data_IF_356147474702
#
_entry.id   IF_356147474702
#
_cell.length_a   1.000
_cell.length_b   1.000
_cell.length_c   1.000
_cell.angle_alpha   90.00
_cell.angle_beta   90.00
_cell.angle_gamma   90.00
#
_symmetry.space_group_name_H-M   'P 1'
#
loop_
_entity.id
_entity.type
_entity.pdbx_description
1 polymer ?
#
# COMPACT_ATOMS: atom_id res chain seq x y z
N UNK A 1 -8.85 -4.06 34.21
CA UNK A 1 -9.05 -4.96 33.01
C UNK A 1 -8.46 -5.57 32.26
N UNK A 2 -7.84 -6.36 32.34
CA UNK A 2 -6.84 -6.83 31.19
C UNK A 2 -7.81 -6.98 30.02
N UNK A 3 -7.24 -6.52 28.96
CA UNK A 3 -7.82 -6.78 27.63
C UNK A 3 -6.94 -7.77 27.21
N UNK A 4 -7.65 -8.47 26.93
CA UNK A 4 -7.41 -9.98 25.95
C UNK A 4 -7.08 -9.64 24.83
N UNK A 5 -5.65 -9.85 24.44
CA UNK A 5 -4.93 -9.95 23.67
C UNK A 5 -5.44 -11.22 22.83
N UNK A 6 -6.07 -10.76 21.41
CA UNK A 6 -6.35 -11.68 20.51
C UNK A 6 -5.16 -12.33 20.34
N UNK A 7 -5.13 -13.69 20.25
CA UNK A 7 -3.82 -14.86 20.04
C UNK A 7 -3.30 -14.47 18.77
N UNK A 8 -2.48 -13.48 17.98
CA UNK A 8 -1.37 -13.36 16.92
C UNK A 8 -0.17 -13.76 17.44
N UNK A 9 -0.07 -15.08 16.63
CA UNK A 9 1.14 -16.09 16.77
C UNK A 9 2.05 -14.95 16.39
N UNK A 10 3.45 -15.45 17.06
CA UNK A 10 4.81 -14.57 17.91
C UNK A 10 5.49 -14.86 16.35
N UNK A 11 5.00 -15.34 15.16
CA UNK A 11 6.10 -15.78 13.84
C UNK A 11 5.15 -14.44 12.39
N UNK A 12 4.79 -13.86 12.99
CA UNK A 12 3.79 -12.83 12.13
C UNK A 12 5.00 -11.85 11.80
N UNK A 13 4.86 -11.14 10.33
CA UNK A 13 5.87 -10.23 10.15
C UNK A 13 4.97 -8.82 10.93
N UNK A 14 5.76 -8.11 11.48
CA UNK A 14 5.75 -7.03 12.77
C UNK A 14 5.92 -5.68 12.12
N UNK A 15 7.09 -5.35 11.16
CA UNK A 15 7.15 -4.21 10.54
C UNK A 15 6.79 -3.91 9.82
N UNK A 16 6.35 -2.74 9.32
CA UNK A 16 6.11 -2.23 7.54
C UNK A 16 6.84 -0.97 7.35
N UNK A 17 7.18 -0.68 5.89
CA UNK A 17 7.57 -0.39 5.33
C UNK A 17 6.61 1.22 4.29
N UNK A 18 6.40 2.26 4.41
CA UNK A 18 5.53 2.84 3.10
C UNK A 18 6.03 3.76 2.95
N UNK A 19 6.64 3.55 1.65
CA UNK A 19 7.24 4.19 0.74
C UNK A 19 5.73 5.70 0.28
N UNK A 20 6.65 6.90 0.76
CA UNK A 20 5.48 7.87 0.11
C UNK A 20 6.08 9.22 -0.16
N UNK A 21 7.42 9.20 -0.95
CA UNK A 21 8.60 10.10 -1.03
C UNK A 21 8.11 10.18 -2.68
N UNK A 22 7.16 9.54 -3.32
CA UNK A 22 6.73 9.82 -4.92
C UNK A 22 5.89 11.28 -4.81
N UNK A 23 6.27 11.87 -6.40
CA UNK A 23 5.94 13.49 -6.42
C UNK A 23 4.07 13.71 -7.08
N UNK A 24 3.65 12.22 -7.30
CA UNK A 24 2.43 12.36 -8.01
C UNK A 24 2.50 12.88 -9.20
N UNK A 25 2.85 13.08 -9.95
CA UNK A 25 2.64 13.35 -11.14
C UNK A 25 1.57 13.59 -12.03
N UNK A 26 0.93 12.15 -12.00
CA UNK A 26 -0.02 11.89 -12.63
C UNK A 26 -1.68 12.76 -12.19
N UNK A 27 -1.11 13.06 -11.34
CA UNK A 27 -1.94 13.78 -10.84
C UNK A 27 -2.52 15.45 -10.49
N UNK A 28 -2.05 16.01 -11.13
CA UNK A 28 -1.25 17.36 -11.39
C UNK A 28 -2.44 18.16 -12.18
N UNK A 29 -2.50 18.76 -11.68
CA UNK A 29 -2.78 19.85 -10.32
C UNK A 29 -2.77 19.87 -9.09
N UNK A 30 -3.31 18.81 -8.92
CA UNK A 30 -3.70 18.47 -7.71
C UNK A 30 -2.70 18.25 -6.35
N UNK A 31 -1.91 17.39 -7.04
CA UNK A 31 -0.60 17.16 -6.34
C UNK A 31 0.82 18.13 -6.32
N UNK A 32 0.47 19.54 -6.53
CA UNK A 32 1.45 20.69 -6.64
C UNK A 32 1.61 20.97 -4.93
N UNK A 33 0.87 21.09 -4.01
CA UNK A 33 0.85 21.19 -2.86
C UNK A 33 0.00 20.24 -1.98
N UNK A 34 -0.26 19.32 -2.22
CA UNK A 34 -0.53 17.95 -1.34
C UNK A 34 -0.33 17.11 -1.69
N UNK A 35 0.35 16.17 -0.88
CA UNK A 35 0.78 14.76 -1.34
C UNK A 35 -0.40 13.76 -1.81
N UNK A 36 -0.24 12.68 -2.60
CA UNK A 36 -1.29 12.56 -3.07
C UNK A 36 -1.74 10.89 -2.28
N UNK A 37 -1.14 10.91 -1.05
CA UNK A 37 -1.63 9.59 -0.25
C UNK A 37 -2.33 10.48 1.14
N UNK A 38 -2.15 12.19 0.93
CA UNK A 38 -3.33 12.85 1.86
C UNK A 38 -4.75 13.30 0.79
N UNK A 39 -4.68 12.75 -0.24
CA UNK A 39 -6.22 12.71 -1.29
C UNK A 39 -7.19 12.12 -0.38
N UNK A 40 -7.95 12.46 -0.59
CA UNK A 40 -9.19 12.24 0.78
C UNK A 40 -9.87 11.38 0.09
N UNK A 41 -10.28 10.10 0.41
CA UNK A 41 -11.09 8.94 0.22
C UNK A 41 -12.43 8.93 1.03
N UNK A 42 -13.47 9.15 0.52
CA UNK A 42 -14.54 9.79 1.51
C UNK A 42 -14.14 10.85 2.42
N UNK A 43 -14.30 10.38 3.79
CA UNK A 43 -13.91 11.36 4.83
C UNK A 43 -11.99 11.09 5.36
N UNK A 44 -11.39 9.85 5.17
CA UNK A 44 -10.37 10.22 5.47
C UNK A 44 -9.13 9.91 4.01
N UNK A 45 -7.89 10.43 4.61
CA UNK A 45 -6.87 10.36 3.71
C UNK A 45 -6.50 9.06 3.15
N UNK A 46 -5.80 8.49 1.75
CA UNK A 46 -5.69 7.43 1.59
C UNK A 46 -4.43 6.63 2.24
N UNK A 47 -3.71 7.08 3.13
CA UNK A 47 -2.46 6.42 3.60
C UNK A 47 -3.15 6.05 4.72
N UNK A 48 -4.38 6.69 5.57
CA UNK A 48 -4.50 5.97 6.55
C UNK A 48 -5.30 4.87 6.00
N UNK A 49 -6.32 4.69 5.10
CA UNK A 49 -6.49 2.78 4.84
C UNK A 49 -5.41 1.78 4.85
N UNK A 50 -4.24 2.97 4.19
CA UNK A 50 -2.76 1.75 3.96
C UNK A 50 -2.18 1.57 5.85
N UNK A 51 -2.15 2.30 6.63
CA UNK A 51 -2.33 2.27 8.12
C UNK A 51 -2.79 1.14 8.69
N UNK A 52 -4.16 1.30 8.25
CA UNK A 52 -5.18 0.52 8.94
C UNK A 52 -4.96 -0.72 8.70
N UNK A 53 -4.99 -1.30 7.21
CA UNK A 53 -4.60 -2.56 6.73
C UNK A 53 -3.66 -2.93 7.15
N UNK A 54 -2.39 -2.74 7.48
CA UNK A 54 -1.56 -2.98 8.28
C UNK A 54 -1.23 -3.52 9.83
N UNK A 55 -1.87 -2.75 10.46
CA UNK A 55 -2.87 -2.80 12.13
C UNK A 55 -3.47 -3.50 12.18
N UNK A 56 -4.11 -4.02 11.02
CA UNK A 56 -5.51 -5.01 10.88
C UNK A 56 -4.47 -6.47 10.66
N UNK A 57 -3.28 -6.04 9.90
CA UNK A 57 -2.38 -7.29 9.90
C UNK A 57 -1.54 -7.73 10.82
N UNK A 58 -1.54 -6.87 12.15
CA UNK A 58 -1.06 -7.58 13.46
C UNK A 58 0.80 -6.80 13.17
N UNK A 59 0.57 -5.52 12.01
CA UNK A 59 1.94 -4.73 12.69
C UNK A 59 1.74 -4.04 13.54
N UNK A 60 3.54 -3.80 14.23
CA UNK A 60 3.37 -2.87 15.36
C UNK A 60 3.79 -1.79 14.74
N UNK A 61 4.64 -1.81 14.39
CA UNK A 61 5.26 -0.48 13.74
C UNK A 61 5.35 -0.55 11.98
N UNK A 62 5.11 1.22 11.72
CA UNK A 62 5.20 1.81 10.75
C UNK A 62 6.56 2.76 10.20
N UNK A 63 7.01 2.30 9.34
CA UNK A 63 8.16 3.55 8.43
C UNK A 63 7.56 4.17 7.38
N UNK A 64 7.71 5.28 7.95
CA UNK A 64 7.19 6.11 6.17
C UNK A 64 8.73 6.76 5.57
N UNK A 65 8.88 5.78 4.34
CA UNK A 65 10.26 6.91 3.67
C UNK A 65 9.27 7.75 3.11
N UNK A 66 9.40 9.22 3.25
CA UNK A 66 9.02 10.49 3.33
C UNK A 66 10.10 11.08 2.46
N UNK A 67 9.39 12.29 1.63
CA UNK A 67 10.42 12.87 0.51
C UNK A 67 10.15 14.43 0.95
N UNK A 68 10.62 15.70 0.01
CA UNK A 68 10.23 16.93 -0.10
C UNK A 68 8.52 16.68 -0.21
N UNK A 69 8.12 17.69 0.63
CA UNK A 69 6.76 18.39 0.77
C UNK A 69 5.91 17.14 1.16
N UNK A 70 6.23 16.42 1.84
CA UNK A 70 5.31 15.20 2.52
C UNK A 70 5.25 15.45 4.19
N UNK A 71 5.30 17.00 4.70
CA UNK A 71 4.78 17.27 6.08
C UNK A 71 3.42 16.99 6.64
N UNK A 72 2.13 16.77 5.89
CA UNK A 72 0.97 16.57 5.49
C UNK A 72 0.81 15.41 5.83
N UNK A 73 1.24 14.56 5.51
CA UNK A 73 1.30 13.46 5.80
C UNK A 73 1.88 12.62 7.57
N UNK A 74 3.04 13.74 7.87
CA UNK A 74 3.71 13.38 9.16
C UNK A 74 2.94 14.05 10.01
N UNK A 75 2.27 15.52 10.15
CA UNK A 75 1.80 16.20 10.66
C UNK A 75 -0.15 15.18 11.27
N UNK A 76 -0.48 14.62 10.19
CA UNK A 76 -1.73 13.85 10.08
C UNK A 76 -1.72 12.49 11.10
N UNK A 77 -0.73 12.32 11.52
CA UNK A 77 -0.68 11.05 12.61
C UNK A 77 0.09 11.14 13.89
N UNK A 78 0.88 12.56 13.91
CA UNK A 78 0.87 13.29 14.84
C UNK A 78 -0.10 13.85 16.20
N UNK A 79 -0.02 14.32 17.40
CA UNK A 79 -1.03 14.72 17.95
C UNK A 79 -0.95 16.28 17.65
N UNK A 80 -2.23 17.06 17.74
CA UNK A 80 -2.34 18.38 17.42
C UNK A 80 -2.60 19.06 18.45
N UNK A 81 -1.81 19.07 19.23
CA UNK A 81 -2.15 20.09 20.94
C UNK A 81 -3.07 20.90 21.16
N UNK A 82 -3.09 21.29 20.29
CA UNK A 82 -4.15 22.94 20.36
C UNK A 82 -4.97 22.71 20.14
N UNK A 83 -5.61 21.49 18.51
CA UNK A 83 -6.56 20.99 17.87
C UNK A 83 -7.42 20.24 19.15
N UNK A 84 -6.54 19.79 19.68
CA UNK A 84 -7.10 18.54 20.72
C UNK A 84 -7.74 19.64 22.31
N UNK A 85 -7.12 20.73 22.24
CA UNK A 85 -7.45 21.65 23.65
C UNK A 85 -8.48 22.26 23.44
N UNK A 86 -8.79 23.02 21.89
CA UNK A 86 -10.01 23.24 21.61
C UNK A 86 -11.14 22.48 21.73
N UNK A 87 -10.66 21.03 20.67
CA UNK A 87 -12.27 20.24 21.01
C UNK A 87 -12.46 20.05 22.40
N UNK A 88 -11.91 20.06 23.44
CA UNK A 88 -12.10 19.92 24.60
C UNK A 88 -12.71 20.81 25.36
N UNK A 89 -12.41 22.08 25.07
CA UNK A 89 -12.89 22.88 25.61
C UNK A 89 -14.36 23.35 25.72
N UNK A 90 -14.36 23.36 24.03
CA UNK A 90 -15.91 23.20 23.06
C UNK A 90 -16.82 21.89 23.54
N UNK A 91 -16.27 20.90 23.74
CA UNK A 91 -16.93 19.75 24.13
C UNK A 91 -17.35 18.69 22.90
N UNK A 92 -16.58 18.99 22.20
CA UNK A 92 -16.19 18.18 20.76
C UNK A 92 -15.67 16.79 21.51
N UNK A 93 -16.27 15.84 21.92
CA UNK A 93 -15.73 14.84 22.46
C UNK A 93 -15.61 13.68 21.24
N UNK A 94 -16.80 13.66 20.72
CA UNK A 94 -16.35 12.62 19.14
C UNK A 94 -15.37 12.70 18.20
N UNK A 95 -15.23 14.16 17.74
CA UNK A 95 -14.37 14.54 17.22
C UNK A 95 -12.29 14.52 17.56
N UNK A 96 -12.79 14.85 19.13
CA UNK A 96 -11.50 14.58 20.02
C UNK A 96 -11.02 13.24 19.83
N UNK A 97 -12.21 12.48 19.97
CA UNK A 97 -11.55 10.88 20.47
C UNK A 97 -11.44 10.45 18.76
N UNK A 98 -11.78 11.02 17.69
CA UNK A 98 -11.69 10.72 16.53
C UNK A 98 -10.05 10.77 16.15
N UNK A 99 -9.49 12.25 16.27
CA UNK A 99 -8.19 13.00 15.86
C UNK A 99 -6.98 12.09 17.22
N UNK A 100 -7.72 11.92 18.05
CA UNK A 100 -6.57 11.04 18.98
C UNK A 100 -6.88 9.51 18.54
N UNK A 101 -7.59 8.80 18.09
CA UNK A 101 -7.18 7.85 17.69
C UNK A 101 -6.62 7.11 16.48
N UNK A 102 -6.68 8.09 15.67
CA UNK A 102 -5.18 8.33 14.49
C UNK A 102 -4.29 8.85 14.58
N UNK A 103 -3.74 9.77 15.65
CA UNK A 103 -2.33 9.37 15.96
C UNK A 103 -2.18 8.66 16.96
N UNK A 104 -2.95 7.98 17.34
CA UNK A 104 -2.92 6.59 18.64
C UNK A 104 -2.75 4.96 18.01
N UNK A 105 -3.13 5.33 16.35
CA UNK A 105 -2.79 4.16 15.39
C UNK A 105 -2.40 3.09 15.10
N UNK A 106 -1.00 3.38 15.16
CA UNK A 106 0.32 3.09 14.71
C UNK A 106 1.60 3.68 15.65
N UNK A 107 2.64 3.11 15.80
CA UNK A 107 3.71 3.40 15.53
C UNK A 107 4.51 4.01 14.59
N UNK A 108 4.68 5.08 14.45
CA UNK A 108 5.01 5.92 13.21
C UNK A 108 6.41 6.41 13.52
N UNK A 109 7.50 5.98 12.25
CA UNK A 109 8.82 6.49 12.26
C UNK A 109 8.74 6.88 11.26
N UNK A 110 9.98 8.04 10.71
CA UNK A 110 10.12 8.83 9.17
C UNK A 110 11.36 8.49 9.10
N UNK A 111 11.79 8.18 7.59
CA UNK A 111 12.92 8.41 7.27
C UNK A 111 13.12 8.95 6.00
N UNK A 112 13.93 10.14 5.84
CA UNK A 112 13.61 11.03 4.27
C UNK A 112 14.45 9.81 3.37
N UNK A 113 13.91 10.24 2.15
CA UNK A 113 14.24 9.46 0.96
C UNK A 113 14.84 11.01 -0.20
N UNK A 114 15.92 11.08 0.14
CA UNK A 114 17.26 12.50 -0.27
C UNK A 114 17.07 13.02 -1.76
N UNK A 115 16.74 11.32 -2.59
CA UNK A 115 16.64 11.52 -3.99
C UNK A 115 15.71 10.87 -4.30
N UNK A 116 14.50 11.23 -5.22
CA UNK A 116 13.49 10.02 -5.41
C UNK A 116 14.45 8.87 -6.82
N UNK A 117 15.09 7.96 -6.60
CA UNK A 117 15.50 7.06 -7.61
C UNK A 117 14.61 5.48 -7.45
N UNK A 118 13.14 5.97 -7.74
CA UNK A 118 12.11 4.96 -7.01
C UNK A 118 12.23 3.94 -6.52
N UNK A 119 11.66 3.40 -6.29
CA UNK A 119 11.06 2.71 -5.62
C UNK A 119 11.82 1.86 -4.46
N UNK A 120 13.37 0.87 -5.18
CA UNK A 120 13.97 0.34 -4.74
C UNK A 120 15.04 1.38 -3.76
N UNK A 121 14.95 1.75 -4.50
CA UNK A 121 16.38 2.84 -3.56
C UNK A 121 15.10 3.57 -2.29
N UNK A 122 13.87 3.95 -2.17
CA UNK A 122 13.29 4.53 -1.16
C UNK A 122 12.70 3.28 -0.27
N UNK A 123 12.84 1.58 -0.23
CA UNK A 123 12.72 0.71 0.11
C UNK A 123 14.49 0.76 1.06
N UNK A 124 15.39 0.84 0.02
CA UNK A 124 16.56 0.91 1.08
C UNK A 124 16.92 1.83 2.02
N UNK A 125 16.29 2.50 2.34
CA UNK A 125 16.44 3.64 3.72
C UNK A 125 15.78 3.16 4.88
N UNK A 126 15.12 2.21 4.03
CA UNK A 126 14.36 1.18 5.84
C UNK A 126 15.79 0.35 6.24
N UNK A 127 16.76 -0.02 5.74
CA UNK A 127 17.67 -0.78 6.47
C UNK A 127 17.88 -1.19 8.13
N UNK A 128 17.97 0.08 8.42
CA UNK A 128 18.52 0.58 10.24
C UNK A 128 16.91 0.30 10.73
N UNK A 129 15.95 0.45 10.14
CA UNK A 129 14.52 0.31 10.39
C UNK A 129 14.50 -1.28 10.91
N UNK A 130 14.37 -2.02 9.52
CA UNK A 130 14.01 -3.47 9.72
C UNK A 130 14.91 -4.34 10.53
N UNK A 131 16.19 -3.86 10.31
CA UNK A 131 16.88 -4.56 11.53
C UNK A 131 17.04 -5.87 11.24
N UNK A 132 17.32 -6.48 10.10
CA UNK A 132 17.56 -8.11 10.14
C UNK A 132 16.32 -8.99 10.30
N UNK A 133 15.06 -8.43 10.23
CA UNK A 133 13.89 -9.25 10.57
C UNK A 133 13.11 -8.83 8.98
N UNK A 134 12.32 -10.47 9.01
CA UNK A 134 11.53 -9.74 7.32
C UNK A 134 10.12 -8.49 7.62
N UNK A 135 10.06 -8.10 6.56
CA UNK A 135 9.10 -7.03 6.74
C UNK A 135 7.80 -7.14 5.96
N UNK A 136 6.87 -5.98 5.90
CA UNK A 136 6.21 -5.67 4.83
C UNK A 136 6.14 -4.45 4.25
N UNK A 137 5.96 -4.57 2.96
CA UNK A 137 6.04 -3.16 2.26
C UNK A 137 4.62 -3.08 1.74
N UNK A 138 3.77 -1.27 1.86
CA UNK A 138 2.53 -1.54 1.65
C UNK A 138 2.77 0.03 0.44
N UNK A 139 2.24 0.17 -0.49
CA UNK A 139 2.38 0.94 -1.43
C UNK A 139 1.12 1.84 -1.16
N UNK A 140 0.83 3.61 -1.15
CA UNK A 140 0.16 4.40 -0.52
C UNK A 140 -0.94 4.42 -1.31
N UNK A 141 -0.76 4.59 -2.41
CA UNK A 141 -1.61 4.89 -3.48
C UNK A 141 -2.26 3.59 -4.35
N UNK A 142 -1.89 2.54 -3.58
CA UNK A 142 -3.24 1.02 -3.69
C UNK A 142 -4.00 0.84 -2.09
N UNK A 143 -5.65 1.48 -2.41
CA UNK A 143 -6.33 0.65 -1.53
C UNK A 143 -6.83 -0.70 -1.99
N UNK A 144 -6.71 -1.21 -0.75
CA UNK A 144 -6.92 -2.73 -0.97
C UNK A 144 -8.28 -3.04 -0.47
N UNK A 145 -9.26 -2.92 -0.72
CA UNK A 145 -10.86 -3.65 0.20
C UNK A 145 -10.50 -5.09 -0.03
N UNK A 146 -10.59 -5.69 1.23
CA UNK A 146 -11.13 -7.10 1.28
C UNK A 146 -11.39 -7.48 2.63
N UNK A 147 -12.85 -8.59 2.51
CA UNK A 147 -12.89 -8.87 4.31
C UNK A 147 -11.71 -9.54 5.07
N UNK A 148 -10.86 -10.13 4.27
CA UNK A 148 -9.67 -10.57 5.18
C UNK A 148 -8.79 -9.43 4.30
N UNK A 149 -7.91 -8.80 5.59
CA UNK A 149 -6.67 -8.16 4.86
C UNK A 149 -5.63 -8.65 3.70
N UNK A 150 -5.27 -7.57 2.72
CA UNK A 150 -4.47 -8.73 1.76
C UNK A 150 -3.42 -9.18 2.28
N UNK A 151 -2.77 -8.05 3.48
CA UNK A 151 -1.69 -8.61 4.21
C UNK A 151 -1.16 -9.77 4.98
N UNK A 152 -2.34 -10.00 5.45
CA UNK A 152 -3.50 -11.14 6.31
C UNK A 152 -2.91 -12.37 5.51
N UNK A 153 -3.72 -12.38 4.65
CA UNK A 153 -3.95 -13.16 3.14
C UNK A 153 -2.47 -13.93 2.88
N UNK A 154 -1.66 -12.48 2.63
CA UNK A 154 -0.17 -13.07 1.99
C UNK A 154 0.57 -13.47 3.14
N UNK A 155 0.66 -13.63 4.49
CA UNK A 155 1.15 -13.45 5.73
C UNK A 155 1.00 -15.58 6.22
N UNK A 156 -0.53 -15.43 5.96
CA UNK A 156 -1.10 -16.91 5.11
C UNK A 156 0.07 -17.94 4.78
N UNK A 157 -0.14 -17.10 3.31
CA UNK A 157 1.03 -18.15 2.00
C UNK A 157 2.53 -18.20 2.81
N UNK A 158 2.98 -17.16 3.63
CA UNK A 158 4.47 -16.84 3.95
C UNK A 158 4.48 -18.26 4.84
N UNK A 159 3.53 -18.49 5.96
CA UNK A 159 3.55 -19.50 6.95
C UNK A 159 3.49 -20.82 6.29
N UNK A 160 2.73 -20.84 4.63
CA UNK A 160 2.83 -22.20 4.60
C UNK A 160 4.14 -22.54 3.15
N UNK A 161 4.33 -21.58 2.45
CA UNK A 161 5.69 -21.19 1.75
C UNK A 161 6.56 -20.63 2.49
N UNK A 162 7.52 -21.29 3.11
CA UNK A 162 8.32 -19.80 3.89
C UNK A 162 9.45 -19.33 1.95
N UNK A 163 9.16 -17.93 2.59
CA UNK A 163 9.78 -17.31 1.09
C UNK A 163 9.54 -15.84 1.41
N UNK A 164 9.41 -14.89 0.19
CA UNK A 164 9.39 -13.62 0.42
C UNK A 164 7.87 -13.98 -0.74
N UNK A 165 6.98 -13.04 -0.17
CA UNK A 165 5.35 -12.84 -0.81
C UNK A 165 5.07 -11.78 -1.80
N UNK A 166 4.88 -11.42 -2.61
CA UNK A 166 4.26 -10.20 -3.52
C UNK A 166 2.71 -11.01 -3.68
N UNK A 167 1.78 -9.85 -3.64
CA UNK A 167 0.43 -9.81 -4.13
C UNK A 167 0.56 -9.50 -5.28
N UNK A 168 -0.47 -10.32 -6.32
CA UNK A 168 -0.57 -10.04 -7.38
C UNK A 168 -2.24 -10.24 -7.97
N UNK A 169 -2.51 -9.46 -8.70
CA UNK A 169 -4.18 -9.61 -9.63
C UNK A 169 -4.21 -9.79 -11.12
N UNK A 170 -5.27 -10.30 -11.91
CA UNK A 170 -4.65 -10.84 -12.73
C UNK A 170 -5.55 -8.98 -13.56
N UNK A 171 -4.97 -8.65 -14.71
CA UNK A 171 -5.19 -7.59 -15.17
C UNK A 171 -5.34 -8.06 -16.63
N UNK A 172 -5.91 -6.79 -17.74
CA UNK A 172 -6.23 -7.37 -19.12
C UNK A 172 -4.67 -7.41 -19.81
N UNK A 173 -4.31 -7.90 -20.61
CA UNK A 173 -3.17 -8.09 -21.60
C UNK A 173 -2.70 -7.20 -22.02
N UNK A 174 -3.41 -5.83 -22.36
CA UNK A 174 -2.78 -4.36 -22.86
C UNK A 174 -2.51 -3.84 -21.70
N UNK A 175 -2.86 -3.94 -20.56
CA UNK A 175 -2.36 -3.27 -18.81
C UNK A 175 -0.89 -3.88 -18.52
N UNK A 176 -0.57 -5.04 -18.98
CA UNK A 176 0.53 -5.41 -18.09
C UNK A 176 1.87 -4.49 -18.33
N UNK A 177 2.07 -3.82 -19.21
CA UNK A 177 3.16 -2.33 -19.29
C UNK A 177 2.59 -1.55 -18.35
N UNK A 178 2.05 -2.21 -17.49
CA UNK A 178 1.97 -0.85 -16.23
C UNK A 178 2.47 -0.99 -14.98
N UNK A 179 3.11 -3.12 -14.72
CA UNK A 179 3.08 -3.25 -13.50
C UNK A 179 4.07 -4.04 -13.73
N UNK A 180 4.92 -4.58 -12.41
CA UNK A 180 5.60 -5.57 -13.00
C UNK A 180 5.02 -6.81 -12.57
N UNK A 181 4.98 -7.89 -13.95
CA UNK A 181 4.78 -9.15 -14.44
C UNK A 181 5.81 -10.18 -13.78
N UNK A 182 4.93 -11.51 -12.90
CA UNK A 182 5.20 -12.75 -12.90
C UNK A 182 5.23 -13.33 -13.63
N UNK A 183 6.50 -14.45 -13.75
CA UNK A 183 5.99 -16.04 -14.06
C UNK A 183 6.56 -16.84 -13.53
N UNK A 184 5.52 -18.09 -13.14
CA UNK A 184 5.44 -19.10 -11.88
C UNK A 184 4.79 -20.13 -12.01
N UNK A 185 4.95 -21.11 -11.49
CA UNK A 185 4.25 -22.43 -11.79
C UNK A 185 3.44 -22.35 -10.25
N UNK A 186 1.97 -22.28 -10.24
CA UNK A 186 1.08 -22.69 -8.99
C UNK A 186 1.30 -23.75 -8.07
N UNK A 187 1.25 -23.54 -7.22
CA UNK A 187 1.57 -24.37 -6.24
C UNK A 187 0.41 -24.61 -4.96
N UNK A 188 -0.04 -23.74 -4.83
CA UNK A 188 -2.08 -23.47 -4.83
C UNK A 188 -2.71 -23.05 -4.94
N UNK A 189 -3.98 -23.02 -4.86
CA UNK A 189 -4.79 -22.48 -5.32
C UNK A 189 -4.86 -20.78 -5.11
N UNK A 190 -4.48 -19.90 -6.41
CA UNK A 190 -4.49 -18.23 -6.00
C UNK A 190 -2.87 -18.42 -5.48
N UNK A 191 -1.71 -19.57 -5.46
CA UNK A 191 -0.47 -18.93 -5.11
C UNK A 191 0.64 -19.31 -5.93
N UNK A 192 1.23 -19.11 -6.45
CA UNK A 192 2.30 -19.39 -7.41
C UNK A 192 3.61 -19.27 -6.50
N UNK A 193 4.81 -20.43 -7.43
CA UNK A 193 6.04 -20.18 -6.74
C UNK A 193 6.19 -19.45 -8.00
N UNK A 194 7.68 -18.40 -8.02
CA UNK A 194 7.76 -17.05 -8.74
C UNK A 194 9.36 -17.83 -9.41
N UNK A 195 9.40 -18.02 -11.11
CA UNK A 195 10.21 -18.43 -11.32
C UNK A 195 10.89 -17.25 -12.56
N UNK A 196 10.15 -16.11 -12.53
CA UNK A 196 10.63 -14.68 -12.95
C UNK A 196 9.84 -13.57 -12.92
N UNK A 197 10.58 -12.53 -12.78
CA UNK A 197 9.71 -11.17 -13.03
C UNK A 197 10.50 -10.09 -13.73
N UNK A 198 9.26 -9.42 -14.35
CA UNK A 198 9.74 -8.87 -15.41
C UNK A 198 9.06 -7.28 -15.03
N UNK A 199 9.53 -5.94 -15.09
CA UNK A 199 9.18 -5.08 -15.10
C UNK A 199 8.81 -4.09 -16.17
N UNK A 200 7.51 -3.86 -15.67
CA UNK A 200 6.82 -2.97 -17.48
C UNK A 200 6.95 -3.65 -18.70
N UNK A 201 6.68 -4.57 -18.84
CA UNK A 201 7.06 -5.63 -20.10
C UNK A 201 5.81 -4.65 -21.24
N UNK A 202 6.96 -5.38 -22.64
CA UNK A 202 5.71 -4.77 -23.68
C UNK A 202 4.37 -5.93 -23.59
N UNK A 203 3.11 -5.36 -23.51
CA UNK A 203 2.27 -6.21 -23.44
C UNK A 203 2.41 -7.83 -24.16
N UNK A 204 3.27 -7.97 -25.53
CA UNK A 204 3.47 -8.54 -26.54
C UNK A 204 4.00 -9.73 -26.02
N UNK A 205 5.12 -9.43 -24.67
CA UNK A 205 6.48 -10.39 -24.28
C UNK A 205 5.98 -10.66 -22.66
N UNK A 206 4.90 -9.86 -22.48
CA UNK A 206 4.59 -10.15 -21.00
C UNK A 206 4.62 -11.58 -20.92
N UNK A 207 4.94 -12.53 -19.70
CA UNK A 207 5.03 -13.62 -19.76
C UNK A 207 3.93 -14.27 -18.80
N UNK A 208 2.88 -13.44 -18.05
CA UNK A 208 1.76 -13.84 -17.94
C UNK A 208 1.25 -12.57 -17.78
N UNK A 209 -0.23 -12.66 -17.25
CA UNK A 209 -1.08 -11.11 -16.60
C UNK A 209 -1.10 -11.07 -15.12
N UNK A 210 -0.65 -12.23 -14.90
CA UNK A 210 -0.28 -11.77 -13.22
C UNK A 210 0.40 -10.59 -12.71
N UNK A 211 -0.14 -9.45 -12.67
CA UNK A 211 0.41 -8.02 -12.12
C UNK A 211 0.94 -8.44 -10.87
N UNK A 212 1.95 -7.89 -10.25
CA UNK A 212 2.38 -7.04 -8.97
C UNK A 212 1.41 -6.05 -8.86
N UNK A 213 1.01 -5.64 -7.14
CA UNK A 213 0.32 -5.20 -6.86
C UNK A 213 1.02 -4.28 -5.51
N UNK A 214 0.83 -2.98 -5.06
CA UNK A 214 1.41 -2.38 -3.70
C UNK A 214 1.72 -3.05 -2.54
N UNK A 215 2.12 -4.69 -2.18
CA UNK A 215 1.81 -5.29 -0.87
C UNK A 215 3.12 -6.50 -1.31
N UNK A 216 4.12 -6.27 -0.63
CA UNK A 216 5.35 -7.25 -0.33
C UNK A 216 5.02 -8.16 0.85
N UNK A 217 6.21 -8.77 0.92
CA UNK A 217 6.61 -9.88 2.31
C UNK A 217 7.99 -9.55 2.04
N UNK A 218 8.76 -9.06 2.60
CA UNK A 218 10.06 -8.95 2.15
C UNK A 218 11.22 -9.86 3.19
N UNK A 219 12.29 -10.59 2.52
CA UNK A 219 13.34 -10.60 4.02
C UNK A 219 14.59 -9.49 4.03
N UNK A 220 15.67 -9.42 4.61
CA UNK A 220 16.41 -8.16 4.75
C UNK A 220 17.44 -8.52 3.51
N UNK A 221 17.74 -9.63 2.63
CA UNK A 221 18.42 -10.10 1.84
C UNK A 221 18.13 -9.08 0.20
N UNK A 222 16.81 -8.59 0.73
CA UNK A 222 16.90 -7.42 -0.18
C UNK A 222 17.20 -6.38 -0.57
N UNK A 223 17.72 -6.11 1.08
CA UNK A 223 19.01 -4.64 0.52
C UNK A 223 19.81 -5.02 -0.13
N UNK A 224 20.81 -5.82 -0.01
CA UNK A 224 21.91 -6.30 -0.71
C UNK A 224 21.72 -6.13 -2.23
N UNK A 225 20.16 -7.27 -2.74
CA UNK A 225 20.27 -7.05 -4.27
C UNK A 225 19.99 -5.69 -4.13
N UNK A 226 19.06 -4.78 -3.91
CA UNK A 226 18.97 -3.46 -4.01
C UNK A 226 19.84 -2.38 -4.29
N UNK A 227 21.16 -3.11 -3.57
CA UNK A 227 22.50 -1.82 -3.71
C UNK A 227 22.99 -2.45 -5.20
N UNK A 228 22.58 -3.71 -5.52
CA UNK A 228 23.52 -3.88 -6.78
C UNK A 228 22.53 -3.82 -8.29
N UNK A 229 21.31 -3.78 -8.18
CA UNK A 229 20.31 -3.40 -8.72
C UNK A 229 20.78 -2.08 -9.60
N UNK A 230 21.08 -2.02 -10.96
CA UNK A 230 21.07 -1.20 -11.53
C UNK A 230 20.21 -0.62 -11.89
N UNK A 231 19.98 0.90 -12.23
CA UNK A 231 18.90 1.65 -12.03
C UNK A 231 18.23 1.21 -14.02
N UNK A 232 16.89 0.94 -13.79
CA UNK A 232 16.34 0.31 -15.27
C UNK A 232 15.43 1.46 -15.87
N UNK A 233 13.78 0.96 -15.91
CA UNK A 233 12.87 1.79 -16.81
C UNK A 233 13.00 3.36 -15.85
N UNK A 234 13.19 4.63 -16.48
CA UNK A 234 13.32 5.86 -16.39
C UNK A 234 14.25 5.96 -15.16
N UNK A 235 15.45 5.35 -15.22
CA UNK A 235 16.62 5.46 -14.19
C UNK A 235 16.07 5.63 -13.45
N UNK A 236 15.37 4.52 -12.77
CA UNK A 236 15.18 4.30 -11.54
C UNK A 236 15.69 2.84 -10.81
N UNK A 237 15.98 2.49 -9.53
CA UNK A 237 15.85 1.46 -9.29
C UNK A 237 14.59 0.57 -9.05
N UNK A 238 14.38 -0.13 -9.48
CA UNK A 238 13.18 -1.06 -9.75
C UNK A 238 13.13 -2.34 -8.06
N UNK A 239 12.20 -2.17 -7.90
CA UNK A 239 12.09 -3.35 -6.95
C UNK A 239 12.02 -4.76 -7.30
N UNK A 240 11.19 -4.54 -8.61
CA UNK A 240 10.97 -5.92 -9.30
C UNK A 240 12.31 -6.34 -9.99
N UNK A 241 13.40 -5.95 -9.98
CA UNK A 241 14.81 -6.45 -10.69
C UNK A 241 15.54 -6.86 -9.45
N UNK A 242 15.31 -6.43 -8.36
CA UNK A 242 15.92 -6.66 -7.41
C UNK A 242 15.29 -7.71 -6.58
N UNK A 243 13.67 -8.21 -7.15
CA UNK A 243 13.53 -9.47 -6.48
C UNK A 243 13.75 -10.38 -7.58
N UNK A 244 14.02 -10.20 -8.50
CA UNK A 244 14.48 -10.88 -9.72
C UNK A 244 15.58 -11.96 -9.43
N UNK A 245 16.68 -10.62 -9.18
CA UNK A 245 17.93 -10.59 -8.62
C UNK A 245 18.24 -11.53 -7.04
N UNK A 246 17.13 -12.00 -6.59
CA UNK A 246 17.49 -13.02 -5.28
C UNK A 246 16.66 -14.14 -5.73
N UNK A 247 15.64 -14.73 -6.99
CA UNK A 247 14.93 -15.61 -7.05
C UNK A 247 16.20 -16.98 -7.08
N UNK A 248 17.54 -17.10 -7.08
CA UNK A 248 18.64 -17.75 -7.03
C UNK A 248 18.32 -18.53 -5.67
N UNK A 249 18.44 -17.16 -4.77
CA UNK A 249 18.91 -17.36 -3.10
C UNK A 249 17.66 -18.06 -2.43
N UNK A 250 16.73 -17.30 -2.91
CA UNK A 250 15.39 -17.07 -1.61
C UNK A 250 14.03 -17.64 -2.63
N UNK A 251 13.52 -17.93 -2.16
CA UNK A 251 12.00 -18.35 -2.92
C UNK A 251 10.84 -16.96 -2.83
N UNK A 252 10.33 -16.90 -3.83
CA UNK A 252 9.39 -15.88 -4.16
C UNK A 252 7.94 -16.13 -4.19
N UNK A 253 6.93 -15.78 -3.58
CA UNK A 253 5.65 -16.66 -3.81
C UNK A 253 5.07 -15.65 -4.53
N UNK A 254 3.96 -15.67 -5.47
CA UNK A 254 2.77 -14.45 -5.39
C UNK A 254 1.56 -15.29 -5.18
N UNK A 255 0.63 -14.50 -4.24
CA UNK A 255 -0.58 -14.25 -3.61
C UNK A 255 -1.49 -13.55 -4.39
N UNK A 256 -2.30 -13.87 -5.03
CA UNK A 256 -3.56 -13.46 -5.75
C UNK A 256 -4.63 -13.49 -4.61
N UNK A 257 -4.41 -12.30 -3.98
CA UNK A 257 -5.42 -12.10 -2.96
C UNK A 257 -6.80 -11.62 -3.64
N UNK A 258 -7.95 -11.76 -2.56
CA UNK A 258 -9.23 -12.17 -2.63
C UNK A 258 -9.99 -10.67 -2.03
N UNK A 259 -10.39 -9.92 -2.77
CA UNK A 259 -10.41 -8.40 -2.92
C UNK A 259 -10.32 -7.41 -4.17
N UNK A 260 -10.69 -6.03 -3.57
CA UNK A 260 -11.00 -5.24 -4.86
C UNK A 260 -9.78 -4.27 -4.51
N UNK A 261 -9.03 -3.99 -5.70
CA UNK A 261 -8.01 -2.76 -5.55
C UNK A 261 -8.39 -1.35 -5.88
N UNK A 262 -8.48 -0.89 -5.74
CA UNK A 262 -7.95 0.88 -6.20
C UNK A 262 -6.69 1.82 -6.45
N UNK A 263 -6.16 1.44 -7.76
CA UNK A 263 -5.20 2.44 -7.81
C UNK A 263 -5.53 4.08 -7.86
N UNK A 264 -5.05 5.02 -6.33
CA UNK A 264 -5.72 6.25 -6.06
C UNK A 264 -4.49 7.21 -6.99
N UNK A 265 -3.35 6.59 -7.44
CA UNK A 265 -2.51 7.41 -7.85
C UNK A 265 -3.04 7.81 -9.73
N UNK A 266 -4.26 7.59 -10.13
CA UNK A 266 -4.89 7.98 -11.45
C UNK A 266 -6.38 8.55 -10.66
N UNK A 267 -6.68 9.97 -11.88
CA UNK A 267 -7.56 10.41 -11.75
C UNK A 267 -8.77 9.47 -11.43
N UNK A 268 -9.30 8.67 -12.57
CA UNK A 268 -10.02 7.87 -12.25
C UNK A 268 -10.22 6.42 -11.57
N UNK A 269 -8.68 6.20 -10.81
CA UNK A 269 -9.26 5.55 -9.89
C UNK A 269 -9.27 5.55 -8.67
N UNK A 270 -9.19 7.50 -8.23
CA UNK A 270 -9.30 8.00 -7.45
C UNK A 270 -10.92 7.89 -7.04
N UNK A 271 -11.42 8.45 -8.28
CA UNK A 271 -13.09 8.64 -8.48
C UNK A 271 -13.95 7.51 -8.19
N UNK A 272 -13.35 5.89 -8.54
CA UNK A 272 -13.63 4.55 -8.08
C UNK A 272 -13.88 4.01 -7.17
N UNK A 273 -12.52 4.79 -6.32
CA UNK A 273 -12.41 4.51 -4.58
C UNK A 273 -13.69 5.66 -4.27
N UNK A 274 -13.28 6.16 -4.03
CA UNK A 274 -14.68 7.41 -3.33
C UNK A 274 -16.20 6.41 -3.82
N UNK A 275 -16.61 6.48 -4.91
CA UNK A 275 -17.87 6.07 -5.05
C UNK A 275 -17.70 5.01 -4.51
N UNK A 276 -16.99 3.64 -4.98
CA UNK A 276 -17.60 2.50 -3.97
C UNK A 276 -17.02 2.58 -2.47
N UNK A 277 -16.47 3.26 -2.13
CA UNK A 277 -16.39 3.24 -0.51
C UNK A 277 -17.41 4.27 -0.03
N UNK A 278 -17.72 4.89 -0.50
CA UNK A 278 -18.91 5.95 -0.23
C UNK A 278 -20.69 4.79 -0.43
N UNK A 279 -20.51 3.99 -1.50
CA UNK A 279 -21.65 3.02 -1.70
C UNK A 279 -21.99 2.00 0.02
N UNK A 280 -20.90 1.91 0.55
CA UNK A 280 -20.58 0.90 1.37
C UNK A 280 -20.92 1.95 2.72
N UNK A 281 -20.59 2.64 2.81
CA UNK A 281 -21.34 3.67 4.13
C UNK A 281 -23.01 4.04 4.35
N UNK A 282 -23.17 3.49 5.75
CA UNK A 282 -24.81 3.46 5.33
C UNK A 282 -25.36 5.36 5.50
N UNK A 283 -24.45 5.76 5.92
CA UNK A 283 -24.32 7.55 6.10
C UNK A 283 -24.41 7.80 4.84
N UNK A 284 -23.99 7.03 3.98
CA UNK A 284 -23.72 7.92 2.27
C UNK A 284 -25.14 7.30 1.51
N UNK A 285 -24.82 5.64 1.90
CA UNK A 285 -25.48 5.06 0.38
C UNK A 285 -26.49 5.33 0.12
N UNK A 286 -27.48 5.93 0.60
CA UNK A 286 -29.00 5.88 -0.25
C UNK A 286 -29.15 7.10 -0.89
N UNK A 287 -28.31 8.53 -0.56
CA UNK A 287 -28.63 9.43 -0.60
C UNK A 287 -27.52 9.75 -2.21
N UNK A 288 -25.95 8.63 -2.19
CA UNK A 288 -25.60 8.68 -3.06
C UNK A 288 -25.96 8.06 -4.67
N UNK A 289 -26.53 6.42 -3.71
CA UNK A 289 -27.32 5.96 -4.93
C UNK A 289 -28.46 7.00 -5.82
N UNK A 290 -29.36 7.45 -5.03
CA UNK A 290 -30.13 8.24 -6.05
C UNK A 290 -29.54 9.03 -6.88
N UNK A 291 -28.96 9.90 -6.36
CA UNK A 291 -27.78 11.05 -7.29
C UNK A 291 -26.83 10.27 -8.49
N UNK A 292 -26.72 9.07 -8.20
CA UNK A 292 -25.63 7.97 -9.65
C UNK A 292 -27.36 8.04 -10.23
N UNK A 293 -28.10 7.32 -10.19
CA UNK A 293 -29.08 7.20 -10.73
C UNK A 293 -30.10 8.23 -11.78
N UNK A 294 -29.84 9.29 -11.09
CA UNK A 294 -30.58 10.72 -11.61
C UNK A 294 -29.66 11.50 -12.63
N UNK A 295 -28.51 11.53 -11.87
CA UNK A 295 -26.98 11.83 -12.91
C UNK A 295 -27.47 11.18 -14.07
N UNK A 296 -26.71 9.43 -14.16
CA UNK A 296 -26.96 8.96 -15.30
C UNK A 296 -28.26 8.84 -16.25
N UNK A 297 -29.84 9.04 -15.47
CA UNK A 297 -30.49 9.68 -16.45
C UNK A 297 -30.49 10.51 -17.40
N UNK A 298 -30.15 11.78 -16.55
CA UNK A 298 -29.88 13.10 -17.24
C UNK A 298 -29.10 12.88 -18.13
N UNK A 299 -28.03 12.09 -18.49
CA UNK A 299 -27.08 12.11 -18.97
C UNK A 299 -27.45 11.41 -20.58
N UNK A 300 -28.29 10.37 -20.53
CA UNK A 300 -29.11 9.57 -21.69
C UNK A 300 -30.49 10.19 -22.26
N UNK A 301 -30.47 10.86 -21.81
CA UNK A 301 -32.02 11.68 -21.85
C UNK A 301 -31.30 13.21 -23.07
#
# INVERSE_FOLDING_TARGET
MKTTKTGIDPLGVRKAVIPVAGMGTRLLPLTKSQPKEMLPVVDKPAIQYVVEEAIAAGIESVLMVTGRSKRAIEDYFDHSVELEQDLEAHGKLEELAAIRRISNLAQVYYVRQKMPRGLGDAILQARAYVDGEEFAVLLADDIIEAPVPCLVQMQQVARRFPGMVVAVMQVPREETGSYGIIEGTAVAPGVWEVSGLVEKPDPADAPTNLAIVGRYILAPGIFEAIEQTRPGHNDEVQLTDALQAMLPFKKVYACEFKGTRYDIGTQMGLLKANIALALKRPDLSADLRQFLSETLEAIFD
#
